data_IF_321500113175
#
_entry.id   IF_321500113175
#
_cell.length_a   1.000
_cell.length_b   1.000
_cell.length_c   1.000
_cell.angle_alpha   90.00
_cell.angle_beta   90.00
_cell.angle_gamma   90.00
#
_symmetry.space_group_name_H-M   'P 1'
#
loop_
_entity.id
_entity.type
_entity.pdbx_description
1 polymer ?
#
# COMPACT_ATOMS: atom_id res chain seq x y z
N UNK A 1 -17.66 -4.31 -9.79
CA UNK A 1 -18.91 -3.73 -9.51
C UNK A 1 -20.23 -4.69 -9.21
N UNK A 2 -20.30 -4.27 -8.11
CA UNK A 2 -21.22 -5.28 -7.32
C UNK A 2 -22.85 -4.55 -6.90
N UNK A 3 -23.64 -5.33 -7.30
CA UNK A 3 -25.14 -4.88 -5.86
C UNK A 3 -24.97 -4.84 -4.67
N UNK A 4 -25.53 -4.46 -3.74
CA UNK A 4 -25.95 -4.74 -2.17
C UNK A 4 -26.26 -6.04 -1.88
N UNK A 5 -26.32 -6.94 -2.88
CA UNK A 5 -27.02 -8.31 -2.74
C UNK A 5 -25.50 -9.22 -3.06
N UNK A 6 -24.50 -8.28 -3.36
CA UNK A 6 -23.11 -8.83 -3.48
C UNK A 6 -23.14 -9.56 -4.37
N UNK A 7 -24.02 -9.30 -5.84
CA UNK A 7 -24.23 -9.90 -7.41
C UNK A 7 -22.95 -8.83 -8.14
N UNK A 8 -22.22 -9.82 -8.92
CA UNK A 8 -21.38 -9.05 -10.28
C UNK A 8 -22.31 -8.70 -11.18
N UNK A 9 -22.20 -7.49 -11.01
CA UNK A 9 -23.30 -6.43 -12.29
C UNK A 9 -21.88 -6.56 -13.49
N UNK A 10 -20.98 -6.12 -13.07
CA UNK A 10 -19.60 -5.74 -14.15
C UNK A 10 -18.08 -5.70 -13.65
N UNK A 11 -17.64 -6.43 -14.58
CA UNK A 11 -15.98 -6.42 -14.48
C UNK A 11 -15.52 -6.18 -15.59
N UNK A 12 -14.43 -5.80 -15.36
CA UNK A 12 -13.24 -5.32 -16.62
C UNK A 12 -12.03 -5.27 -16.45
N UNK A 13 -10.82 -5.57 -17.55
CA UNK A 13 -9.33 -5.54 -16.72
C UNK A 13 -8.52 -4.25 -18.41
N UNK A 14 -7.62 -3.67 -17.31
CA UNK A 14 -6.55 -3.09 -17.77
C UNK A 14 -5.27 -3.74 -17.70
N UNK A 15 -4.43 -3.76 -18.90
CA UNK A 15 -3.13 -4.72 -18.86
C UNK A 15 -2.00 -3.51 -18.12
N UNK A 16 -1.21 -4.16 -16.72
CA UNK A 16 -0.13 -3.41 -16.11
C UNK A 16 1.60 -3.51 -16.80
N UNK A 17 2.13 -2.49 -16.67
CA UNK A 17 3.59 -2.49 -17.05
C UNK A 17 4.34 -3.26 -15.96
N UNK A 18 5.05 -4.28 -16.32
CA UNK A 18 6.16 -5.06 -15.72
C UNK A 18 7.30 -4.91 -16.62
N UNK A 19 8.82 -4.29 -15.39
CA UNK A 19 10.21 -4.69 -16.02
C UNK A 19 10.54 -5.65 -15.18
N UNK A 20 11.01 -6.89 -16.14
CA UNK A 20 11.95 -7.85 -15.00
C UNK A 20 13.33 -7.68 -15.42
N UNK A 21 14.40 -7.60 -14.52
CA UNK A 21 16.03 -7.77 -14.67
C UNK A 21 16.44 -8.70 -13.82
N UNK A 22 16.49 -10.27 -14.03
CA UNK A 22 16.83 -11.16 -13.14
C UNK A 22 16.50 -11.38 -11.78
N UNK A 23 16.48 -10.73 -10.78
CA UNK A 23 15.25 -10.93 -10.01
C UNK A 23 14.92 -9.84 -9.21
N UNK A 24 15.22 -8.79 -9.79
CA UNK A 24 14.89 -7.34 -10.11
C UNK A 24 13.40 -7.29 -10.74
N UNK A 25 11.82 -7.00 -9.99
CA UNK A 25 10.83 -6.92 -10.70
C UNK A 25 9.93 -5.46 -10.07
N UNK A 26 10.30 -4.98 -11.36
CA UNK A 26 9.46 -3.79 -10.72
C UNK A 26 8.09 -3.03 -11.48
N UNK A 27 7.42 -2.24 -11.74
CA UNK A 27 6.24 -1.60 -11.89
C UNK A 27 6.35 -0.08 -11.41
N UNK A 28 4.94 0.65 -12.32
CA UNK A 28 4.80 2.22 -12.25
C UNK A 28 3.49 2.29 -11.14
N UNK A 29 3.36 3.42 -10.23
CA UNK A 29 2.47 3.29 -9.32
C UNK A 29 1.50 4.58 -10.41
N UNK A 30 2.39 5.54 -11.51
CA UNK A 30 1.16 6.12 -12.20
C UNK A 30 0.41 4.83 -13.40
N UNK A 31 1.01 3.91 -13.82
CA UNK A 31 0.24 3.26 -14.92
C UNK A 31 -0.46 2.34 -14.28
N UNK A 32 -0.10 1.91 -12.95
CA UNK A 32 -1.10 0.73 -12.40
C UNK A 32 -2.85 1.79 -11.95
N UNK A 33 -2.39 3.27 -11.44
CA UNK A 33 -2.93 4.41 -11.28
C UNK A 33 -4.19 3.79 -12.43
N UNK A 34 -3.76 4.18 -13.54
CA UNK A 34 -4.29 4.58 -15.26
C UNK A 34 -5.13 3.27 -15.56
N UNK A 35 -4.74 2.11 -15.22
CA UNK A 35 -4.83 1.12 -15.21
C UNK A 35 -6.59 0.90 -14.71
N UNK A 36 -6.18 1.28 -13.27
CA UNK A 36 -7.45 1.20 -12.12
C UNK A 36 -8.28 1.68 -13.02
N UNK A 37 -8.03 2.78 -13.34
CA UNK A 37 -9.10 4.32 -13.61
C UNK A 37 -9.74 3.39 -15.05
N UNK A 38 -9.15 3.14 -15.95
CA UNK A 38 -9.61 2.69 -17.53
C UNK A 38 -10.26 1.17 -16.95
N UNK A 39 -10.18 0.45 -16.45
CA UNK A 39 -11.06 -0.84 -15.95
C UNK A 39 -12.07 -0.57 -14.74
N UNK A 40 -12.27 0.70 -13.99
CA UNK A 40 -13.56 0.97 -13.06
C UNK A 40 -14.37 1.56 -14.28
N UNK A 41 -14.14 2.44 -14.85
CA UNK A 41 -14.98 3.03 -15.98
C UNK A 41 -15.86 1.88 -17.12
N UNK A 42 -14.30 1.30 -17.34
CA UNK A 42 -15.48 0.21 -18.24
C UNK A 42 -16.27 -1.01 -17.63
N UNK A 43 -15.90 -1.35 -16.65
CA UNK A 43 -17.03 -2.09 -15.47
C UNK A 43 -18.20 -1.18 -15.57
N UNK A 44 -18.53 0.19 -14.89
CA UNK A 44 -19.23 0.66 -14.89
C UNK A 44 -20.15 1.25 -16.11
N UNK A 45 -19.52 0.78 -17.71
CA UNK A 45 -19.98 0.60 -18.95
C UNK A 45 -20.35 -0.53 -18.87
N UNK A 46 -19.84 -1.77 -18.98
CA UNK A 46 -20.67 -3.19 -19.15
C UNK A 46 -21.83 -3.24 -18.02
N UNK A 47 -21.87 -2.85 -17.06
CA UNK A 47 -22.83 -2.54 -15.92
C UNK A 47 -24.35 -1.54 -16.58
N UNK A 48 -23.96 -1.06 -17.13
CA UNK A 48 -24.78 0.35 -17.68
C UNK A 48 -25.58 1.27 -16.59
N UNK A 49 -24.35 0.93 -15.38
CA UNK A 49 -24.41 2.34 -14.40
C UNK A 49 -23.80 3.63 -14.64
N UNK A 50 -24.01 4.63 -13.81
CA UNK A 50 -23.72 5.75 -13.41
C UNK A 50 -22.52 6.09 -12.94
N UNK A 51 -21.52 7.05 -12.68
CA UNK A 51 -20.46 6.63 -12.14
C UNK A 51 -21.26 7.34 -10.19
N UNK A 52 -22.70 7.94 -10.54
CA UNK A 52 -23.37 8.63 -9.55
C UNK A 52 -24.26 7.19 -8.23
N UNK A 53 -24.52 6.13 -9.18
CA UNK A 53 -24.87 5.15 -8.73
C UNK A 53 -23.83 4.25 -7.85
N UNK A 54 -22.20 4.49 -8.03
CA UNK A 54 -21.14 3.99 -7.17
C UNK A 54 -21.32 4.52 -5.76
N UNK A 55 -21.75 3.70 -4.84
CA UNK A 55 -21.95 3.46 -3.20
C UNK A 55 -20.86 3.87 -2.39
N UNK A 56 -19.57 3.08 -2.78
CA UNK A 56 -18.26 3.40 -1.86
C UNK A 56 -17.37 2.01 -3.25
N UNK A 57 -15.82 2.63 -2.91
CA UNK A 57 -14.90 1.87 -3.41
C UNK A 57 -13.99 1.30 -2.49
N UNK A 58 -13.56 -0.23 -3.09
CA UNK A 58 -12.10 -0.65 -1.95
C UNK A 58 -11.58 -1.00 -2.83
N UNK A 59 -9.98 -1.08 -2.18
CA UNK A 59 -8.75 -1.64 -3.25
C UNK A 59 -8.46 -2.44 -2.57
N UNK A 60 -8.06 -3.11 -3.52
CA UNK A 60 -7.20 -4.74 -2.89
C UNK A 60 -6.46 -4.89 -3.86
N UNK A 61 -4.57 -5.28 -3.81
CA UNK A 61 -3.48 -5.55 -4.31
C UNK A 61 -2.78 -6.49 -3.96
N UNK A 62 -1.40 -6.62 -4.40
CA UNK A 62 -0.69 -7.52 -4.18
C UNK A 62 0.07 -6.35 -3.33
N UNK A 63 1.04 -7.14 -2.30
CA UNK A 63 1.81 -6.67 -1.49
C UNK A 63 3.22 -6.26 -2.10
N UNK A 64 2.98 -4.90 -2.77
CA UNK A 64 4.12 -4.60 -3.58
C UNK A 64 4.90 -2.97 -2.68
N UNK A 65 5.66 -2.64 -3.14
CA UNK A 65 6.15 -1.56 -1.99
C UNK A 65 6.42 -0.10 -3.09
N UNK A 66 5.47 0.61 -2.71
CA UNK A 66 5.62 1.54 -3.55
C UNK A 66 6.42 3.09 -2.65
N UNK A 67 7.26 3.81 -3.51
CA UNK A 67 8.17 4.88 -3.53
C UNK A 67 7.84 6.05 -3.56
N UNK A 68 6.84 7.46 -2.89
CA UNK A 68 6.76 8.50 -3.21
C UNK A 68 7.47 9.68 -2.47
N UNK A 69 7.57 10.86 -3.15
CA UNK A 69 8.14 11.98 -2.55
C UNK A 69 7.15 12.59 -1.74
N UNK A 70 7.13 13.82 -0.87
CA UNK A 70 6.44 14.48 -0.52
C UNK A 70 5.09 14.81 -1.14
N UNK A 71 5.02 15.61 -2.27
CA UNK A 71 4.50 16.16 -3.46
C UNK A 71 3.56 14.88 -3.96
N UNK A 72 3.83 13.65 -3.57
CA UNK A 72 3.28 12.18 -3.89
C UNK A 72 3.57 11.69 -5.44
N UNK A 73 5.05 12.66 -5.50
CA UNK A 73 5.46 11.96 -7.37
C UNK A 73 6.03 11.02 -7.00
N UNK A 74 6.18 9.78 -8.26
CA UNK A 74 7.32 8.74 -8.18
C UNK A 74 8.59 8.47 -7.86
N UNK A 75 8.75 7.88 -6.94
CA UNK A 75 10.59 8.05 -6.60
C UNK A 75 11.13 6.45 -6.85
N UNK A 76 12.01 6.77 -8.03
CA UNK A 76 13.12 5.53 -8.63
C UNK A 76 13.00 4.70 -7.46
N UNK A 77 12.98 3.26 -7.34
CA UNK A 77 13.33 2.35 -7.18
C UNK A 77 14.30 1.17 -7.58
N UNK A 78 14.64 2.12 -8.71
CA UNK A 78 15.55 1.31 -10.03
C UNK A 78 17.11 1.62 -10.16
N UNK A 79 17.79 0.88 -10.30
CA UNK A 79 18.68 1.18 -11.26
C UNK A 79 19.37 2.11 -12.24
N UNK A 80 17.93 2.15 -13.01
CA UNK A 80 18.04 2.82 -14.05
C UNK A 80 17.62 3.97 -13.73
N UNK A 81 17.49 4.69 -13.02
CA UNK A 81 17.37 5.67 -12.20
C UNK A 81 15.58 6.35 -13.23
N UNK A 82 15.14 5.56 -13.71
CA UNK A 82 13.51 5.68 -13.78
C UNK A 82 12.87 6.03 -13.27
N UNK A 83 12.69 7.48 -12.72
CA UNK A 83 11.21 7.61 -11.52
C UNK A 83 9.69 7.07 -12.08
N UNK A 84 9.69 6.64 -13.49
CA UNK A 84 8.71 5.66 -13.66
C UNK A 84 8.64 3.74 -12.60
N UNK A 85 9.65 3.73 -12.77
CA UNK A 85 10.01 2.65 -11.93
C UNK A 85 10.05 2.51 -10.36
N UNK A 86 8.83 2.52 -9.91
CA UNK A 86 8.68 3.39 -8.42
C UNK A 86 8.13 2.73 -7.42
N UNK A 87 7.93 1.08 -7.92
CA UNK A 87 7.28 -0.14 -7.28
C UNK A 87 8.43 -1.39 -6.94
N UNK A 88 8.24 -1.76 -6.13
CA UNK A 88 9.15 -3.26 -5.99
C UNK A 88 8.40 -3.99 -5.48
N UNK A 89 8.20 -5.09 -6.59
CA UNK A 89 7.16 -5.76 -6.99
C UNK A 89 7.15 -6.91 -5.94
N UNK A 90 6.12 -7.63 -4.83
CA UNK A 90 5.38 -8.58 -4.07
C UNK A 90 6.88 -9.61 -4.45
N UNK A 91 7.08 -10.23 -6.09
CA UNK A 91 7.78 -11.11 -5.67
C UNK A 91 9.14 -10.97 -6.43
N UNK A 92 9.81 -9.81 -5.81
CA UNK A 92 10.82 -9.59 -6.51
C UNK A 92 12.26 -9.85 -4.96
N UNK A 93 13.24 -10.62 -5.85
CA UNK A 93 14.23 -11.58 -4.44
C UNK A 93 15.43 -10.47 -4.54
N UNK A 94 15.22 -9.29 -4.94
CA UNK A 94 16.74 -8.53 -4.68
C UNK A 94 17.10 -8.25 -3.26
N UNK A 95 16.17 -8.59 -2.41
CA UNK A 95 16.65 -8.29 -1.02
C UNK A 95 16.73 -9.63 -0.30
N UNK A 96 17.16 -10.89 -0.68
CA UNK A 96 17.62 -11.94 -0.11
C UNK A 96 18.66 -11.81 0.92
N UNK A 97 19.66 -10.86 0.74
CA UNK A 97 20.44 -10.88 1.70
C UNK A 97 20.09 -10.05 3.08
N UNK A 98 19.47 -8.94 2.55
CA UNK A 98 19.02 -8.15 3.53
C UNK A 98 18.10 -8.81 4.72
N UNK A 99 17.54 -10.00 3.63
CA UNK A 99 16.23 -11.05 5.08
C UNK A 99 17.14 -11.76 5.80
N UNK A 100 18.05 -12.51 5.06
CA UNK A 100 19.22 -13.19 5.86
C UNK A 100 19.24 -12.36 7.27
N UNK A 101 19.92 -11.12 6.87
CA UNK A 101 20.81 -9.56 7.73
C UNK A 101 19.82 -10.17 9.04
N UNK A 102 18.41 -9.48 8.86
CA UNK A 102 17.34 -9.09 9.80
C UNK A 102 17.02 -10.44 10.24
N UNK A 103 16.42 -11.77 9.43
CA UNK A 103 16.79 -13.04 10.24
C UNK A 103 17.81 -13.55 11.49
N UNK A 104 19.07 -13.21 11.29
CA UNK A 104 20.22 -13.55 11.91
C UNK A 104 20.34 -12.96 13.21
N UNK A 105 19.13 -11.71 13.89
CA UNK A 105 18.93 -11.05 14.65
C UNK A 105 18.60 -11.43 15.56
N UNK A 106 17.52 -12.62 15.22
CA UNK A 106 16.23 -13.14 16.21
C UNK A 106 15.34 -11.63 16.92
N UNK A 107 15.30 -10.95 16.25
CA UNK A 107 14.16 -10.36 16.92
C UNK A 107 12.64 -10.83 17.97
N UNK A 108 12.63 -10.38 18.33
CA UNK A 108 10.72 -11.11 18.84
C UNK A 108 9.63 -10.76 18.16
N UNK A 109 9.94 -9.87 17.30
CA UNK A 109 8.76 -9.74 16.08
C UNK A 109 8.49 -10.23 15.34
N UNK A 110 9.75 -11.19 15.27
CA UNK A 110 9.89 -12.10 14.20
C UNK A 110 8.65 -13.69 14.20
N UNK A 111 8.61 -13.63 15.51
CA UNK A 111 8.31 -14.91 15.80
C UNK A 111 6.19 -14.41 15.45
N UNK A 112 5.93 -13.35 15.09
CA UNK A 112 5.22 -12.84 14.16
C UNK A 112 4.31 -13.02 12.78
N UNK A 113 6.07 -13.28 12.39
CA UNK A 113 5.93 -13.86 10.69
C UNK A 113 6.47 -15.36 10.52
N UNK A 114 6.62 -16.34 11.16
CA UNK A 114 6.46 -17.15 11.84
C UNK A 114 8.30 -17.33 12.09
N UNK A 115 8.67 -16.97 12.66
CA UNK A 115 10.55 -16.47 13.00
C UNK A 115 11.51 -16.00 12.21
N UNK A 116 10.41 -15.90 10.58
CA UNK A 116 11.78 -15.15 9.97
C UNK A 116 11.19 -14.28 9.08
N UNK A 117 11.84 -13.22 8.80
CA UNK A 117 10.86 -12.70 7.20
C UNK A 117 11.40 -13.30 5.87
N UNK A 118 10.49 -13.11 4.88
CA UNK A 118 10.85 -12.99 3.61
C UNK A 118 11.51 -12.10 2.66
N UNK A 119 12.09 -12.29 1.62
CA UNK A 119 12.68 -11.14 1.29
C UNK A 119 11.48 -10.58 0.46
N UNK A 120 10.55 -11.18 0.13
CA UNK A 120 8.75 -10.33 -0.30
C UNK A 120 8.22 -9.63 0.27
N UNK A 121 8.54 -9.62 1.91
CA UNK A 121 8.20 -8.14 2.64
C UNK A 121 8.83 -7.31 2.98
N UNK A 122 8.21 -6.15 3.45
CA UNK A 122 8.72 -5.08 2.94
C UNK A 122 10.18 -4.46 3.96
N UNK A 123 10.32 -4.99 5.09
CA UNK A 123 11.26 -4.47 5.86
C UNK A 123 13.15 -4.53 4.86
N UNK A 124 13.07 -5.76 4.40
CA UNK A 124 14.01 -6.38 3.81
C UNK A 124 14.30 -5.48 2.44
N UNK A 125 13.03 -5.26 1.89
CA UNK A 125 13.23 -4.16 0.59
C UNK A 125 13.65 -3.09 1.05
N UNK A 126 12.98 -2.57 2.30
CA UNK A 126 13.64 -1.02 2.79
C UNK A 126 15.01 -1.13 2.91
N UNK A 127 15.79 -2.34 3.29
CA UNK A 127 16.72 -2.23 3.59
C UNK A 127 17.81 -1.83 2.70
N UNK A 128 16.89 -2.91 1.11
CA UNK A 128 18.24 -3.01 0.53
C UNK A 128 18.37 -1.65 -0.67
N UNK A 129 17.05 -0.55 -0.68
CA UNK A 129 16.97 0.52 -0.96
C UNK A 129 18.07 1.45 -0.08
N UNK A 130 17.91 1.32 1.25
CA UNK A 130 18.85 1.86 1.83
C UNK A 130 20.14 2.14 1.63
N UNK A 131 20.80 0.99 1.34
CA UNK A 131 21.96 0.57 1.26
C UNK A 131 22.24 0.34 -0.17
N UNK A 132 21.56 0.35 -1.16
CA UNK A 132 21.98 0.31 -2.62
C UNK A 132 21.40 1.91 -3.35
N UNK A 133 20.43 2.58 -2.95
CA UNK A 133 20.13 3.73 -3.84
C UNK A 133 19.76 4.64 -2.86
N UNK A 134 21.13 5.11 -1.92
CA UNK A 134 20.95 5.88 -1.17
C UNK A 134 20.16 7.52 -1.40
N UNK A 135 20.33 7.63 -2.68
CA UNK A 135 19.74 9.09 -3.16
C UNK A 135 18.03 8.83 -3.13
N UNK A 136 17.75 7.99 -3.88
CA UNK A 136 15.98 7.47 -3.72
C UNK A 136 15.85 7.60 -1.96
N UNK A 137 16.63 6.69 -1.70
CA UNK A 137 15.82 6.65 0.12
C UNK A 137 15.78 8.09 0.49
N UNK A 138 17.07 9.28 0.33
CA UNK A 138 16.66 10.57 0.84
C UNK A 138 15.61 11.30 0.15
N UNK A 139 15.14 10.73 -0.94
CA UNK A 139 13.54 11.70 -1.55
C UNK A 139 12.63 11.18 -0.85
N UNK A 140 12.59 9.79 -0.84
CA UNK A 140 11.03 9.26 -0.34
C UNK A 140 11.03 10.11 0.82
N UNK A 141 9.61 10.16 1.09
CA UNK A 141 8.67 10.96 2.06
C UNK A 141 7.89 9.44 2.62
N UNK A 142 7.10 8.61 1.45
CA UNK A 142 6.22 7.77 2.49
C UNK A 142 6.30 6.08 1.38
N UNK A 143 6.75 5.21 2.01
CA UNK A 143 6.77 4.07 1.52
C UNK A 143 5.55 3.60 2.17
N UNK A 144 4.55 2.81 1.13
CA UNK A 144 3.40 2.26 1.21
C UNK A 144 3.54 0.82 0.55
N UNK A 145 2.39 0.06 1.20
CA UNK A 145 2.31 -0.87 0.65
C UNK A 145 1.66 -0.55 -0.85
N UNK A 146 0.82 -1.29 -2.15
CA UNK A 146 0.14 -0.85 -3.23
C UNK A 146 -0.58 -0.54 -3.07
N UNK A 147 -1.59 -1.52 -2.22
CA UNK A 147 -2.91 -1.23 -1.10
C UNK A 147 -3.44 -0.27 -1.15
N UNK A 148 -2.64 0.24 0.02
CA UNK A 148 -2.58 1.47 0.73
C UNK A 148 -2.21 2.86 -0.33
N UNK A 149 -1.08 2.67 -1.01
CA UNK A 149 -0.92 3.47 -1.63
C UNK A 149 -2.34 3.75 -2.96
N UNK A 150 -3.07 3.03 -3.20
CA UNK A 150 -3.92 2.85 -4.22
C UNK A 150 -5.30 3.73 -3.22
N UNK A 151 -5.33 3.44 -2.21
CA UNK A 151 -6.61 4.40 -1.35
C UNK A 151 -6.04 5.55 -1.30
N UNK A 152 -4.63 5.88 -1.06
CA UNK A 152 -4.24 7.16 -0.46
C UNK A 152 -4.28 8.11 -1.95
N UNK A 153 -4.21 7.79 -3.01
CA UNK A 153 -3.88 8.28 -4.27
C UNK A 153 -5.38 8.50 -4.60
N UNK A 154 -6.51 8.27 -3.99
CA UNK A 154 -8.15 7.76 -4.45
C UNK A 154 -8.35 8.99 -2.81
N UNK A 155 -8.25 9.35 -2.27
CA UNK A 155 -8.71 9.67 -1.11
C UNK A 155 -7.64 10.65 -0.36
N UNK A 156 -6.02 11.13 -0.57
CA UNK A 156 -5.39 11.60 -0.35
C UNK A 156 -5.17 11.60 1.61
N UNK A 157 -5.89 10.47 2.34
CA UNK A 157 -5.61 10.04 3.56
C UNK A 157 -4.67 9.11 3.31
N UNK A 158 -3.52 9.23 4.48
CA UNK A 158 -2.26 8.60 4.24
C UNK A 158 -2.22 7.53 5.83
N UNK A 159 -3.62 6.90 6.25
CA UNK A 159 -4.12 6.00 7.04
C UNK A 159 -3.76 4.53 6.38
N UNK A 160 -2.89 3.95 6.79
CA UNK A 160 -2.68 1.95 6.83
C UNK A 160 -3.44 0.89 6.88
N UNK A 161 -3.66 0.23 6.51
CA UNK A 161 -4.18 -1.08 6.72
C UNK A 161 -3.42 -1.80 7.42
N UNK A 162 -4.37 -2.45 8.84
CA UNK A 162 -4.08 -3.09 9.61
C UNK A 162 -3.71 -4.46 8.98
N UNK A 163 -3.83 -4.75 7.67
CA UNK A 163 -3.77 -6.16 7.37
C UNK A 163 -2.46 -5.93 6.47
N UNK A 164 -2.10 -5.01 5.63
CA UNK A 164 -0.89 -4.93 5.20
C UNK A 164 0.17 -4.68 6.12
N UNK A 165 -0.18 -3.31 7.20
CA UNK A 165 1.13 -3.45 8.04
C UNK A 165 1.34 -4.58 9.46
N UNK A 166 0.29 -5.52 9.20
CA UNK A 166 0.64 -6.78 9.98
C UNK A 166 1.19 -8.07 9.74
N UNK A 167 0.67 -8.32 7.92
CA UNK A 167 1.12 -8.96 7.83
C UNK A 167 2.78 -8.63 6.67
N UNK A 168 2.91 -7.64 6.43
CA UNK A 168 4.32 -7.67 5.39
C UNK A 168 4.96 -6.27 6.20
N UNK A 169 4.70 -5.91 6.97
CA UNK A 169 5.58 -4.48 7.80
C UNK A 169 6.03 -5.08 9.39
N UNK A 170 5.71 -5.94 9.45
CA UNK A 170 6.06 -6.45 11.01
C UNK A 170 5.11 -5.31 12.14
N UNK A 171 3.99 -4.59 11.93
CA UNK A 171 3.68 -4.22 12.81
C UNK A 171 2.41 -5.24 13.98
N UNK A 172 2.92 -4.72 14.87
CA UNK A 172 2.08 -5.43 15.95
C UNK A 172 0.64 -5.20 16.52
N UNK A 173 -0.44 -5.96 15.29
CA UNK A 173 -1.53 -5.79 15.55
C UNK A 173 -2.21 -6.06 17.02
N UNK A 174 -1.67 -6.69 17.19
CA UNK A 174 -2.25 -7.18 18.61
C UNK A 174 -1.85 -6.19 19.93
N UNK A 175 -0.69 -5.74 19.82
CA UNK A 175 -0.63 -4.50 20.40
C UNK A 175 -1.31 -3.08 19.85
N UNK A 176 -2.01 -3.18 18.83
CA UNK A 176 -2.80 -2.14 18.45
C UNK A 176 -3.81 -2.35 18.53
N UNK A 177 -4.93 -3.45 18.63
CA UNK A 177 -5.91 -3.77 19.26
C UNK A 177 -6.13 -4.05 20.73
N UNK A 178 -5.18 -4.21 21.70
CA UNK A 178 -5.66 -3.81 22.84
C UNK A 178 -5.64 -2.31 23.49
N UNK A 179 -5.33 -1.53 22.60
CA UNK A 179 -5.76 0.18 23.18
C UNK A 179 -6.95 0.70 21.96
N UNK A 180 -7.27 0.19 20.58
CA UNK A 180 -8.22 0.48 20.03
C UNK A 180 -8.62 -0.24 19.42
N UNK A 181 -10.25 0.04 19.83
CA UNK A 181 -11.59 -0.77 19.35
C UNK A 181 -12.39 -0.07 18.03
N UNK A 182 -12.61 -1.31 17.01
CA UNK A 182 -13.43 -0.82 16.10
C UNK A 182 -14.19 0.28 16.48
N UNK A 183 -14.84 0.48 17.39
CA UNK A 183 -16.44 1.16 17.96
C UNK A 183 -16.12 2.05 18.02
N UNK A 184 -14.81 2.82 19.22
CA UNK A 184 -14.43 3.74 19.90
C UNK A 184 -13.29 4.60 19.59
N UNK A 185 -12.57 3.94 18.77
CA UNK A 185 -11.45 4.75 18.27
C UNK A 185 -11.76 5.61 17.28
N UNK A 186 -11.54 7.01 17.35
CA UNK A 186 -11.98 8.40 16.32
C UNK A 186 -10.29 8.87 15.89
N UNK A 187 -9.48 8.16 16.35
CA UNK A 187 -7.91 9.08 15.85
C UNK A 187 -6.80 7.71 15.30
N UNK A 188 -6.96 6.62 15.48
CA UNK A 188 -6.25 5.56 14.49
C UNK A 188 -4.87 5.82 14.98
N UNK A 189 -4.76 5.98 15.82
CA UNK A 189 -2.92 6.72 16.11
C UNK A 189 -2.29 5.63 16.30
N UNK A 190 -1.23 4.97 15.51
CA UNK A 190 -0.25 3.98 15.69
C UNK A 190 0.18 3.61 16.94
N UNK A 191 0.08 2.56 17.18
CA UNK A 191 0.91 1.97 18.74
C UNK A 191 2.01 0.18 18.33
N UNK A 192 1.70 0.00 17.27
CA UNK A 192 2.46 -1.00 16.99
C UNK A 192 3.34 -1.85 15.89
N UNK A 193 3.92 -0.26 15.83
CA UNK A 193 5.32 0.22 15.53
C UNK A 193 6.58 -0.60 16.50
N UNK A 194 6.86 -1.41 16.42
CA UNK A 194 8.52 -1.47 17.20
C UNK A 194 9.28 -1.19 16.89
N UNK A 195 9.93 -0.06 17.84
CA UNK A 195 11.04 1.10 17.27
C UNK A 195 12.59 0.07 17.14
N UNK A 196 12.36 -0.50 18.88
CA UNK A 196 13.91 -1.55 19.03
C UNK A 196 14.00 -1.96 17.66
N UNK A 197 13.09 -2.93 17.03
CA UNK A 197 13.54 -3.81 16.07
C UNK A 197 13.44 -2.86 14.63
N UNK A 198 13.40 -1.83 14.36
CA UNK A 198 13.49 -0.60 13.22
C UNK A 198 14.75 -0.42 13.69
N UNK A 199 15.08 -0.17 14.09
CA UNK A 199 16.51 0.72 14.70
C UNK A 199 17.53 -0.65 14.61
N UNK A 200 17.34 -1.91 15.38
CA UNK A 200 18.29 -3.06 15.27
C UNK A 200 18.38 -3.52 14.11
N UNK A 201 17.45 -3.25 13.20
CA UNK A 201 17.86 -3.58 11.54
C UNK A 201 18.03 -2.64 10.66
N UNK A 202 18.89 -1.17 11.20
CA UNK A 202 19.49 -0.35 11.07
C UNK A 202 18.25 0.24 9.92
N UNK A 203 16.87 0.22 10.16
CA UNK A 203 16.03 1.25 9.41
C UNK A 203 15.41 2.19 10.63
N UNK A 204 16.28 2.53 11.39
CA UNK A 204 15.92 3.58 13.06
C UNK A 204 15.61 5.29 12.49
N UNK A 205 15.79 5.53 10.93
CA UNK A 205 15.19 7.03 10.58
C UNK A 205 13.64 7.31 10.04
N UNK A 206 13.50 5.41 9.95
CA UNK A 206 11.54 5.52 9.54
C UNK A 206 11.19 5.22 10.70
N UNK A 207 11.65 5.42 12.57
CA UNK A 207 11.49 6.15 13.41
C UNK A 207 10.71 7.41 13.63
N UNK A 208 11.07 7.80 13.18
CA UNK A 208 11.95 9.92 12.81
C UNK A 208 10.25 10.19 12.83
N UNK A 209 9.63 11.36 13.20
CA UNK A 209 8.45 12.01 13.21
C UNK A 209 7.59 11.15 13.54
N UNK A 210 7.42 10.18 14.08
CA UNK A 210 6.20 9.59 14.53
C UNK A 210 6.17 8.42 13.19
N UNK A 211 6.91 7.72 12.92
CA UNK A 211 6.69 7.02 11.39
C UNK A 211 6.19 7.56 10.49
N UNK A 212 6.32 8.42 10.19
CA UNK A 212 5.72 9.30 9.48
C UNK A 212 6.02 8.79 7.49
N UNK A 213 7.08 8.08 7.18
CA UNK A 213 7.48 7.41 6.12
C UNK A 213 6.97 6.33 5.86
N UNK A 214 6.28 5.65 7.08
CA UNK A 214 5.65 4.05 6.34
C UNK A 214 4.16 4.06 7.47
N UNK A 215 3.56 5.32 8.07
CA UNK A 215 2.41 5.02 8.69
C UNK A 215 1.74 5.53 9.86
N UNK A 216 1.67 6.87 10.45
CA UNK A 216 1.05 7.64 11.70
C UNK A 216 -0.15 7.34 12.21
N UNK A 217 -1.18 6.56 11.06
CA UNK A 217 -2.42 5.89 11.64
C UNK A 217 -2.92 4.62 10.89
N UNK A 218 -3.18 3.68 11.27
CA UNK A 218 -3.33 2.26 11.16
C UNK A 218 -5.20 2.19 11.69
N UNK A 219 -5.55 1.81 10.70
CA UNK A 219 -7.48 1.34 10.70
C UNK A 219 -7.64 0.24 10.14
N UNK A 220 -8.07 -0.23 10.62
CA UNK A 220 -9.47 -1.45 10.13
C UNK A 220 -10.32 -1.96 8.51
N UNK A 221 -9.84 -3.34 8.24
CA UNK A 221 -9.89 -2.90 6.62
C UNK A 221 -11.30 -2.23 6.52
N UNK A 222 -12.30 -1.52 5.94
CA UNK A 222 -13.22 -1.22 5.50
C UNK A 222 -13.46 0.16 6.30
N UNK A 223 -12.28 0.35 7.03
CA UNK A 223 -12.73 1.43 7.61
C UNK A 223 -12.72 3.23 6.51
N UNK A 224 -13.61 3.85 7.03
CA UNK A 224 -13.95 4.96 5.46
C UNK A 224 -12.96 6.04 6.15
N UNK A 225 -12.50 6.39 4.91
CA UNK A 225 -10.75 7.18 4.57
C UNK A 225 -11.53 9.01 4.46
N UNK A 226 -10.83 9.48 4.99
CA UNK A 226 -10.70 10.80 4.72
C UNK A 226 -11.98 11.30 4.57
N UNK A 227 -12.97 12.19 3.47
CA UNK A 227 -14.13 12.52 3.18
C UNK A 227 -14.22 11.34 2.06
N UNK A 228 -13.93 10.68 1.44
CA UNK A 228 -13.82 9.51 0.82
C UNK A 228 -13.27 10.12 -0.42
N UNK A 229 -13.56 10.02 -1.85
CA UNK A 229 -12.98 9.94 -3.54
C UNK A 229 -12.66 12.13 -3.20
N UNK A 230 -11.43 12.49 -3.46
CA UNK A 230 -11.39 13.49 -3.49
C UNK A 230 -11.47 14.11 -5.22
N UNK A 231 -11.96 15.55 -5.42
CA UNK A 231 -12.30 15.57 -6.57
C UNK A 231 -11.67 15.38 -7.90
N UNK A 232 -9.87 15.18 -7.73
CA UNK A 232 -9.88 15.19 -8.09
C UNK A 232 -9.49 13.46 -8.88
N UNK A 233 -9.17 12.59 -8.01
CA UNK A 233 -9.52 11.68 -7.96
C UNK A 233 -11.01 10.76 -8.90
N UNK A 234 -12.23 11.54 -8.44
CA UNK A 234 -13.38 11.00 -8.86
C UNK A 234 -13.35 11.86 -10.27
N UNK A 235 -12.56 12.51 -11.23
CA UNK A 235 -13.08 13.36 -12.48
C UNK A 235 -12.99 12.05 -13.52
N UNK A 236 -14.10 12.65 -14.48
CA UNK A 236 -14.50 11.48 -15.26
C UNK A 236 -13.34 11.67 -16.54
N UNK A 237 -12.23 12.67 -16.06
CA UNK A 237 -10.92 12.39 -17.36
C UNK A 237 -10.61 11.15 -17.34
N UNK A 238 -9.49 11.15 -18.84
CA UNK A 238 -8.77 9.65 -18.75
C UNK A 238 -8.36 9.14 -17.89
N UNK A 239 -7.36 9.73 -16.77
CA UNK A 239 -6.81 9.19 -16.03
C UNK A 239 -7.24 9.73 -14.42
N UNK A 240 -8.36 9.31 -14.54
CA UNK A 240 -9.12 9.42 -13.12
C UNK A 240 -10.21 8.35 -13.27
N UNK A 241 -10.87 8.18 -11.87
CA UNK A 241 -12.42 6.99 -11.69
C UNK A 241 -13.07 7.05 -12.22
N UNK A 242 -13.94 8.91 -12.76
CA UNK A 242 -15.29 9.02 -13.31
C UNK A 242 -16.16 8.44 -12.05
N UNK A 243 -16.03 8.99 -11.31
CA UNK A 243 -17.27 8.84 -10.27
C UNK A 243 -17.57 9.99 -9.97
N UNK A 244 -18.07 10.20 -7.82
CA UNK A 244 -18.53 11.16 -7.31
C UNK A 244 -17.41 11.49 -6.48
N UNK A 245 -17.18 12.74 -6.47
CA UNK A 245 -16.32 13.45 -5.45
C UNK A 245 -16.97 12.92 -3.67
N UNK A 246 -16.33 12.48 -2.75
CA UNK A 246 -17.26 12.14 -1.67
C UNK A 246 -17.56 10.38 -1.74
N UNK A 247 -17.99 9.75 -2.89
CA UNK A 247 -18.06 8.44 -2.92
C UNK A 247 -16.95 7.77 -1.30
N UNK A 248 -17.19 6.87 -0.65
CA UNK A 248 -16.74 6.30 0.28
C UNK A 248 -15.57 5.51 -0.07
N UNK A 249 -14.82 5.47 0.54
CA UNK A 249 -13.21 4.84 0.60
C UNK A 249 -13.05 3.81 1.49
N UNK A 250 -13.05 2.63 1.75
CA UNK A 250 -12.73 1.77 2.79
C UNK A 250 -10.90 1.55 2.79
N UNK A 251 -10.38 1.45 3.84
CA UNK A 251 -9.20 1.04 3.92
C UNK A 251 -9.07 -0.18 3.73
N UNK A 252 -7.67 -0.77 2.94
CA UNK A 252 -7.18 -1.17 1.88
C UNK A 252 -7.22 -2.51 2.26
N UNK A 253 -7.11 -3.64 1.49
CA UNK A 253 -6.14 -5.58 1.77
C UNK A 253 -5.54 -5.61 0.79
N UNK A 254 -4.59 -6.54 1.22
CA UNK A 254 -3.86 -7.47 0.26
C UNK A 254 -4.82 -8.39 -0.21
N UNK A 255 -4.60 -9.15 -1.87
CA UNK A 255 -5.31 -9.31 -2.33
C UNK A 255 -5.52 -10.72 -1.95
N UNK A 256 -4.92 -11.64 -1.44
CA UNK A 256 -5.43 -13.06 -0.89
C UNK A 256 -6.02 -13.20 0.38
N UNK A 257 -5.82 -11.53 1.10
CA UNK A 257 -6.98 -11.95 2.46
C UNK A 257 -8.63 -11.08 1.86
N UNK A 258 -8.38 -10.18 0.82
CA UNK A 258 -10.03 -9.26 0.18
C UNK A 258 -10.40 -10.74 -0.29
N UNK A 259 -10.34 -11.77 -1.07
CA UNK A 259 -10.29 -13.19 -1.08
C UNK A 259 -11.17 -13.77 -0.20
N UNK A 260 -10.11 -14.00 1.14
CA UNK A 260 -10.92 -14.73 2.17
C UNK A 260 -12.37 -13.68 2.83
N UNK A 261 -12.47 -12.29 2.56
CA UNK A 261 -14.00 -11.89 2.74
C UNK A 261 -14.89 -12.43 2.03
#
# INVERSE_FOLDING_TARGET
>A
LFDEEGKLLGSASSPIQIWKEGDCIEQSSTDIWHAVCSAVKAACSLAKIDGEQVKGIGFAATCSLVAVDADGSPVTVSWSGDSRRNIIVWMDHRAVKQAEKINSRNSPVLQYCGGSVSPEMQPPKLLWVKENLQESWSMVFRWMDLSDWLSYRATGDDTRSLCTTVCKWTYLGHAHMQHINEKDSRDMETCGWDDDFWEEIGLGDLVEGHHAKIGRSVAFPGHALGSGLTPTAAKARNFELGLVAGTPVGTSLIDAHAGGV
#
